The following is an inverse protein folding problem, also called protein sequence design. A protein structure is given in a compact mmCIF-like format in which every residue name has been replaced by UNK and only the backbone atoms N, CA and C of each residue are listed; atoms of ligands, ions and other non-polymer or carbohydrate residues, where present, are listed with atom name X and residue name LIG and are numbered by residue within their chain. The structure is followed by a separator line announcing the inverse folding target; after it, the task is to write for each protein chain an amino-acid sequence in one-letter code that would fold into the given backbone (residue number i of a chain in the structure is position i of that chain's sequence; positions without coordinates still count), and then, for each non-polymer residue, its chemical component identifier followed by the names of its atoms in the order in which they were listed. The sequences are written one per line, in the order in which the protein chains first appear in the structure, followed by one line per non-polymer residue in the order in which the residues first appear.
data_IF_566505612163
#
_entry.id   IF_566505612163
#
_cell.length_a   1.000
_cell.length_b   1.000
_cell.length_c   1.000
_cell.angle_alpha   90.00
_cell.angle_beta   90.00
_cell.angle_gamma   90.00
#
_symmetry.space_group_name_H-M   'P 1'
#
loop_
_entity.id
_entity.type
_entity.pdbx_description
1 polymer ?
#
# COMPACT_ATOMS: atom_id res chain seq x y z
N UNK A 1 -12.58 16.73 25.29
CA UNK A 1 -12.50 16.14 23.81
C UNK A 1 -13.69 15.97 23.48
N UNK A 2 -14.10 16.81 22.87
CA UNK A 2 -15.77 16.61 22.25
C UNK A 2 -15.84 15.49 21.05
N UNK A 3 -17.48 14.83 21.19
CA UNK A 3 -17.20 13.71 20.40
C UNK A 3 -16.92 13.63 19.49
N UNK A 4 -16.81 14.89 18.73
CA UNK A 4 -16.36 15.42 16.90
C UNK A 4 -15.13 15.05 17.19
N UNK A 5 -13.98 15.63 17.79
CA UNK A 5 -12.41 15.47 17.49
C UNK A 5 -12.47 13.86 17.68
N UNK A 6 -12.58 13.28 18.98
CA UNK A 6 -12.59 11.69 18.90
C UNK A 6 -12.77 10.73 17.59
N UNK A 7 -14.14 11.26 16.67
CA UNK A 7 -14.83 10.72 15.72
C UNK A 7 -13.33 10.67 14.38
N UNK A 8 -12.75 12.22 14.33
CA UNK A 8 -11.98 12.49 13.44
C UNK A 8 -10.19 11.78 13.66
N UNK A 9 -9.87 11.53 14.57
CA UNK A 9 -8.69 11.13 15.08
C UNK A 9 -8.68 9.49 15.13
N UNK A 10 -10.12 9.11 15.39
CA UNK A 10 -10.35 7.54 14.99
C UNK A 10 -10.53 7.08 13.67
N UNK A 11 -11.09 8.13 12.78
CA UNK A 11 -11.25 7.84 11.11
C UNK A 11 -9.53 7.74 10.97
N UNK A 12 -8.95 8.81 11.44
CA UNK A 12 -7.43 9.07 10.85
C UNK A 12 -6.73 7.85 11.16
N UNK A 13 -6.61 7.40 12.11
CA UNK A 13 -5.84 6.50 13.11
C UNK A 13 -6.45 5.24 12.62
N UNK A 14 -7.67 4.60 12.14
CA UNK A 14 -8.51 3.87 11.23
C UNK A 14 -7.59 3.75 9.62
N UNK A 15 -7.43 4.55 8.96
CA UNK A 15 -7.11 5.09 7.94
C UNK A 15 -4.90 4.81 8.06
N UNK A 16 -4.44 5.23 9.01
CA UNK A 16 -3.02 4.72 9.33
C UNK A 16 -2.55 3.40 9.56
N UNK A 17 -4.06 2.59 10.36
CA UNK A 17 -3.68 0.71 10.06
C UNK A 17 -4.57 0.26 9.48
N UNK A 18 -5.32 0.79 8.37
CA UNK A 18 -5.37 0.00 7.03
C UNK A 18 -3.80 -0.09 6.43
N UNK A 19 -3.56 1.36 5.96
CA UNK A 19 -2.06 1.40 5.65
C UNK A 19 -0.70 0.33 5.83
N UNK A 20 -0.52 0.27 7.23
CA UNK A 20 0.54 -0.25 7.95
C UNK A 20 -0.28 -1.73 7.82
N UNK A 21 -1.36 -2.52 8.17
CA UNK A 21 -1.78 -3.46 7.97
C UNK A 21 -1.56 -4.21 6.44
N UNK A 22 -1.49 -3.24 5.42
CA UNK A 22 -1.80 -3.72 3.53
C UNK A 22 -0.70 -3.82 3.95
N UNK A 23 0.77 -2.89 4.18
CA UNK A 23 1.94 -3.26 4.23
C UNK A 23 2.98 -4.35 4.64
N UNK A 24 2.12 -4.75 5.85
CA UNK A 24 3.09 -5.75 6.67
C UNK A 24 2.38 -7.12 5.58
N UNK A 25 1.83 -6.85 5.33
CA UNK A 25 0.85 -8.48 4.08
C UNK A 25 0.85 -8.69 3.12
N UNK A 26 2.40 -7.73 2.99
CA UNK A 26 2.72 -7.50 1.22
C UNK A 26 2.64 -9.00 0.22
N UNK A 27 3.00 -9.89 0.87
CA UNK A 27 3.34 -11.45 0.83
C UNK A 27 2.12 -11.91 0.34
N UNK A 28 1.11 -11.78 1.33
CA UNK A 28 -0.64 -12.23 1.02
C UNK A 28 -1.19 -11.57 0.41
N UNK A 29 -0.90 -10.23 -0.52
CA UNK A 29 -1.88 -9.59 -1.47
C UNK A 29 -1.80 -10.51 -2.86
N UNK A 30 -1.27 -11.43 -2.75
CA UNK A 30 -1.63 -12.52 -4.43
C UNK A 30 -2.62 -12.95 -4.22
N UNK A 31 -2.93 -13.73 -3.01
CA UNK A 31 -4.33 -14.25 -2.61
C UNK A 31 -5.31 -13.03 -3.42
N UNK A 32 -6.25 -13.28 -3.98
CA UNK A 32 -7.24 -12.44 -4.47
C UNK A 32 -8.32 -12.35 -3.36
N UNK A 33 -8.85 -13.02 -2.12
CA UNK A 33 -9.41 -12.89 -1.48
C UNK A 33 -9.17 -11.43 -0.37
N UNK A 34 -7.90 -11.66 0.01
CA UNK A 34 -7.08 -10.97 1.04
C UNK A 34 -6.84 -9.65 0.42
N UNK A 35 -6.37 -9.76 -1.23
CA UNK A 35 -6.36 -8.35 -1.66
C UNK A 35 -7.52 -7.57 -1.75
N UNK A 36 -8.44 -8.69 -2.21
CA UNK A 36 -10.09 -8.12 -2.53
C UNK A 36 -10.58 -7.23 -0.68
N UNK A 37 -10.30 -7.80 0.21
CA UNK A 37 -10.86 -7.01 1.51
C UNK A 37 -9.60 -6.10 1.80
N UNK A 38 -8.45 -5.90 1.52
CA UNK A 38 -7.92 -4.84 1.30
C UNK A 38 -8.06 -3.81 0.88
N UNK A 39 -8.29 -4.02 -0.59
CA UNK A 39 -8.88 -2.66 -1.60
C UNK A 39 -10.25 -2.53 -1.12
N UNK A 40 -11.46 -2.75 -0.59
CA UNK A 40 -12.29 -2.39 -0.07
C UNK A 40 -11.86 -1.66 0.85
N UNK A 41 -10.89 -1.92 2.08
CA UNK A 41 -10.65 -0.96 3.34
C UNK A 41 -10.20 0.08 2.91
N UNK A 42 -9.19 -0.37 1.63
CA UNK A 42 -8.82 1.12 1.49
C UNK A 42 -9.48 1.97 0.44
N UNK A 43 -10.65 1.67 0.04
CA UNK A 43 -11.21 2.29 -0.87
C UNK A 43 -12.34 3.21 0.10
N UNK A 44 -12.73 2.99 1.33
CA UNK A 44 -13.60 2.98 2.07
C UNK A 44 -12.91 4.53 3.18
N UNK A 45 -11.35 4.21 3.14
CA UNK A 45 -10.84 4.92 3.62
C UNK A 45 -10.60 6.14 2.60
N UNK A 46 -10.21 5.93 1.55
CA UNK A 46 -10.31 6.66 0.05
C UNK A 46 -11.61 7.44 0.36
N UNK A 47 -12.71 6.78 0.08
CA UNK A 47 -13.79 7.84 0.43
C UNK A 47 -14.27 8.47 1.14
N UNK A 48 -13.76 8.10 2.87
CA UNK A 48 -14.27 9.24 4.04
C UNK A 48 -12.97 10.08 3.59
N UNK A 49 -11.60 9.99 3.11
CA UNK A 49 -10.90 11.16 3.07
C UNK A 49 -11.09 12.22 1.89
N UNK A 50 -11.66 11.64 1.04
CA UNK A 50 -12.65 12.44 -0.13
C UNK A 50 -13.75 13.95 0.94
N UNK A 51 -14.63 12.95 1.58
CA UNK A 51 -15.79 13.20 2.10
C UNK A 51 -15.04 14.64 3.61
N UNK A 52 -14.37 14.13 4.21
CA UNK A 52 -13.28 14.86 5.35
C UNK A 52 -12.95 16.45 4.35
N UNK A 53 -11.53 16.52 3.07
CA UNK A 53 -11.33 17.23 2.37
C UNK A 53 -12.53 17.94 2.30
N UNK A 54 -13.89 17.11 1.41
CA UNK A 54 -14.68 18.68 0.89
C UNK A 54 -15.39 19.02 2.18
N UNK A 55 -15.56 18.85 3.32
CA UNK A 55 -16.03 19.02 4.54
C UNK A 55 -14.87 20.40 5.39
N UNK A 56 -13.96 20.27 5.20
CA UNK A 56 -12.73 21.31 5.45
C UNK A 56 -12.47 20.80 7.31
N UNK A 57 -12.63 19.05 7.46
CA UNK A 57 -12.66 18.60 8.75
C UNK A 57 -10.93 18.79 9.47
N UNK A 58 -10.23 18.51 8.92
CA UNK A 58 -8.97 18.96 9.06
C UNK A 58 -7.75 20.54 9.00
N UNK A 59 -7.93 21.03 9.97
CA UNK A 59 -7.09 22.21 9.26
C UNK A 59 -5.49 22.18 9.36
N UNK A 60 -5.67 21.39 7.91
CA UNK A 60 -4.40 21.28 7.37
C UNK A 60 -4.30 21.87 6.25
N UNK A 61 -2.92 21.70 5.39
CA UNK A 61 -2.80 22.22 3.81
C UNK A 61 -3.64 21.18 2.55
N UNK A 62 -4.38 21.54 1.86
CA UNK A 62 -5.48 21.38 1.08
C UNK A 62 -4.78 20.06 0.23
N UNK A 63 -5.85 19.12 0.69
CA UNK A 63 -4.70 18.19 -0.27
C UNK A 63 -4.52 17.17 0.71
N UNK A 64 -4.23 17.63 1.64
CA UNK A 64 -3.23 16.45 3.08
C UNK A 64 -3.78 15.34 3.30
N UNK A 65 -5.07 15.76 3.82
CA UNK A 65 -5.76 14.90 4.16
C UNK A 65 -6.25 13.63 3.71
N UNK A 66 -6.98 13.84 2.44
CA UNK A 66 -6.72 13.56 1.08
C UNK A 66 -5.67 12.42 1.01
N UNK A 67 -4.55 12.86 0.50
CA UNK A 67 -3.37 12.21 0.55
C UNK A 67 -3.00 11.18 1.61
N UNK A 68 -2.58 11.61 2.94
CA UNK A 68 -3.11 10.26 3.70
C UNK A 68 -4.09 9.30 3.87
N UNK A 69 -5.03 9.62 3.37
CA UNK A 69 -6.26 8.93 3.55
C UNK A 69 -6.29 8.23 2.49
N UNK A 70 -5.04 8.21 1.35
CA UNK A 70 -4.89 7.26 0.05
C UNK A 70 -3.96 6.53 -0.01
N UNK A 71 -3.09 6.53 1.22
CA UNK A 71 -1.33 5.76 1.29
C UNK A 71 -1.83 4.31 0.95
N UNK A 72 -3.14 3.57 1.00
CA UNK A 72 -3.24 2.52 1.52
C UNK A 72 -3.32 1.85 -0.23
N UNK A 73 -4.23 3.01 -1.16
CA UNK A 73 -4.77 2.52 -1.91
C UNK A 73 -4.26 2.49 -2.95
N UNK A 74 -3.15 3.91 -3.11
CA UNK A 74 -1.79 3.81 -3.48
C UNK A 74 -0.89 2.85 -3.42
N UNK A 75 -0.61 2.55 -2.41
CA UNK A 75 0.15 1.24 -2.39
C UNK A 75 -0.20 -0.04 -3.34
N UNK A 76 -1.61 -0.56 -2.86
CA UNK A 76 -2.58 -1.63 -3.56
C UNK A 76 -2.47 -1.28 -5.26
N UNK A 77 -2.63 -0.05 -5.76
CA UNK A 77 -2.61 0.26 -7.01
C UNK A 77 -1.04 -0.36 -7.72
N UNK A 78 0.16 -0.07 -6.61
CA UNK A 78 1.22 0.16 -7.55
C UNK A 78 1.55 -1.75 -7.54
N UNK A 79 1.02 -1.82 -6.21
CA UNK A 79 1.04 -4.13 -6.06
C UNK A 79 0.47 -4.47 -7.47
N UNK A 80 -0.20 -4.06 -7.31
CA UNK A 80 -1.00 -4.54 -8.73
C UNK A 80 -0.76 -4.25 -10.32
N UNK A 81 -0.10 -2.63 -10.36
CA UNK A 81 0.62 -2.46 -11.40
C UNK A 81 1.67 -3.05 -11.92
N UNK A 82 2.90 -3.34 -10.88
CA UNK A 82 4.01 -4.03 -10.53
C UNK A 82 4.20 -5.60 -11.13
N UNK A 83 3.02 -6.28 -10.18
CA UNK A 83 3.28 -7.90 -10.51
C UNK A 83 2.78 -7.76 -12.06
N UNK A 84 1.81 -7.10 -12.37
CA UNK A 84 1.19 -7.32 -13.90
C UNK A 84 2.47 -6.85 -14.65
N UNK A 85 2.84 -6.43 -14.25
CA UNK A 85 4.11 -5.50 -15.23
C UNK A 85 5.37 -6.60 -15.62
N UNK A 86 5.65 -7.30 -14.36
CA UNK A 86 6.71 -7.85 -13.94
C UNK A 86 6.38 -9.70 -14.54
N UNK A 87 5.43 -10.02 -13.99
CA UNK A 87 4.74 -11.16 -14.93
C UNK A 87 5.07 -10.93 -16.62
N UNK A 88 4.45 -10.12 -16.86
CA UNK A 88 4.71 -9.77 -18.15
C UNK A 88 6.00 -9.90 -18.61
N UNK A 89 7.11 -9.16 -18.44
CA UNK A 89 8.30 -9.14 -18.58
C UNK A 89 9.14 -10.36 -18.31
N UNK A 90 8.52 -11.37 -17.42
CA UNK A 90 9.46 -12.68 -17.15
C UNK A 90 8.72 -13.93 -17.11
N UNK A 91 7.20 -13.10 -17.51
CA UNK A 91 6.03 -14.86 -17.52
C UNK A 91 5.58 -15.14 -16.58
N UNK A 92 6.47 -15.21 -15.68
CA UNK A 92 6.22 -15.66 -13.84
C UNK A 92 5.53 -14.49 -13.18
N UNK A 93 4.75 -15.00 -12.21
CA UNK A 93 4.61 -14.45 -11.15
C UNK A 93 5.56 -14.11 -10.20
N UNK A 94 5.64 -12.78 -9.58
CA UNK A 94 7.66 -12.56 -8.84
C UNK A 94 6.46 -12.80 -7.41
N UNK A 95 8.05 -13.53 -6.91
CA UNK A 95 7.54 -13.13 -5.57
C UNK A 95 8.30 -12.04 -4.68
N UNK A 96 7.44 -11.76 -3.46
CA UNK A 96 7.72 -10.81 -2.52
C UNK A 96 9.21 -11.58 -1.50
N UNK A 97 9.97 -10.83 -1.41
CA UNK A 97 11.19 -11.14 -0.50
C UNK A 97 11.49 -10.58 0.28
N UNK A 98 11.58 -11.42 1.65
CA UNK A 98 11.95 -10.65 2.83
C UNK A 98 14.08 -10.62 2.70
N UNK A 99 14.34 -10.00 3.83
CA UNK A 99 15.50 -9.61 4.52
C UNK A 99 16.37 -11.33 4.57
N UNK A 100 15.22 -12.46 5.03
CA UNK A 100 15.98 -13.84 5.47
C UNK A 100 16.18 -14.61 3.56
N UNK A 101 15.54 -14.04 2.58
CA UNK A 101 15.35 -14.96 1.23
C UNK A 101 16.67 -14.83 0.65
N UNK A 102 16.97 -16.04 -0.25
CA UNK A 102 18.28 -15.98 -0.93
C UNK A 102 17.89 -16.43 -2.38
N UNK A 103 18.58 -15.62 -3.02
CA UNK A 103 18.33 -16.17 -4.53
C UNK A 103 19.00 -17.81 -4.73
N UNK A 104 18.44 -18.48 -5.45
CA UNK A 104 18.22 -19.72 -5.51
C UNK A 104 17.26 -20.79 -4.59
N UNK A 105 16.69 -20.08 -3.26
CA UNK A 105 16.32 -20.01 -1.87
C UNK A 105 15.18 -20.77 -2.10
N UNK A 106 14.49 -21.09 -1.55
CA UNK A 106 13.23 -21.31 -1.36
C UNK A 106 11.93 -20.18 -1.31
N UNK A 107 10.73 -19.86 -1.94
CA UNK A 107 9.96 -18.83 -1.43
C UNK A 107 9.35 -18.86 0.00
N UNK A 108 9.85 -18.20 1.07
CA UNK A 108 9.38 -17.67 2.25
C UNK A 108 8.04 -17.23 2.03
N UNK A 109 6.60 -17.65 2.26
CA UNK A 109 5.38 -17.56 2.12
C UNK A 109 4.73 -16.04 3.17
N UNK A 110 3.52 -15.63 3.21
CA UNK A 110 3.11 -14.67 3.91
C UNK A 110 2.99 -15.04 5.38
N UNK A 111 2.01 -14.39 5.92
CA UNK A 111 0.86 -14.92 7.13
C UNK A 111 0.31 -15.88 7.49
N UNK A 112 -0.88 -15.73 6.19
CA UNK A 112 -1.84 -16.71 6.07
C UNK A 112 -1.82 -17.57 4.41
N UNK A 113 -0.76 -17.06 4.05
CA UNK A 113 -0.66 -18.06 2.19
C UNK A 113 0.56 -18.22 2.18
N UNK A 114 0.79 -19.25 1.37
CA UNK A 114 2.52 -19.28 0.95
C UNK A 114 2.07 -19.90 -0.19
N UNK A 115 3.67 -19.02 -0.37
CA UNK A 115 4.19 -19.18 -2.04
C UNK A 115 4.11 -20.66 -2.47
N UNK A 116 3.73 -21.24 -4.38
CA UNK A 116 3.97 -22.33 -4.40
C UNK A 116 5.62 -22.58 -4.10
N UNK A 117 6.41 -23.90 -4.00
CA UNK A 117 7.64 -24.21 -3.97
C UNK A 117 8.20 -24.86 -5.02
N UNK A 118 7.38 -24.54 -6.59
CA UNK A 118 8.26 -24.85 -7.78
C UNK A 118 8.87 -24.28 -8.46
N UNK A 119 8.90 -22.99 -7.61
CA UNK A 119 9.77 -22.35 -8.29
C UNK A 119 10.90 -21.37 -7.27
N UNK A 120 12.28 -21.48 -7.69
CA UNK A 120 13.34 -20.86 -6.46
C UNK A 120 13.11 -18.84 -6.53
N UNK A 121 13.64 -18.51 -5.72
CA UNK A 121 13.87 -17.01 -5.61
C UNK A 121 14.64 -16.62 -6.82
N UNK A 122 14.34 -15.47 -7.52
CA UNK A 122 14.84 -14.96 -8.91
C UNK A 122 15.70 -13.84 -8.08
N UNK A 123 16.47 -13.05 -8.93
CA UNK A 123 16.98 -11.73 -8.62
C UNK A 123 15.60 -10.48 -9.04
N UNK A 124 15.39 -10.87 -9.96
CA UNK A 124 14.17 -10.41 -10.34
C UNK A 124 12.76 -10.29 -9.23
N UNK A 125 13.06 -10.86 -8.33
CA UNK A 125 11.78 -10.98 -7.41
C UNK A 125 12.43 -9.97 -6.25
N UNK A 126 13.46 -9.93 -6.23
CA UNK A 126 14.10 -8.90 -5.23
C UNK A 126 13.91 -7.55 -5.71
N UNK A 127 14.11 -7.18 -7.20
CA UNK A 127 13.68 -6.22 -7.51
C UNK A 127 12.17 -5.63 -7.54
N UNK A 128 11.18 -6.75 -7.85
CA UNK A 128 9.98 -6.42 -6.96
C UNK A 128 9.82 -5.87 -6.65
N UNK A 129 10.43 -6.61 -5.34
CA UNK A 129 10.30 -6.29 -3.74
C UNK A 129 10.53 -4.97 -3.75
N UNK A 130 11.53 -4.11 -3.90
CA UNK A 130 12.30 -3.19 -3.99
C UNK A 130 11.56 -1.93 -4.78
N UNK A 131 11.27 -2.73 -5.46
CA UNK A 131 10.10 -1.65 -6.64
C UNK A 131 9.19 -1.17 -5.72
N UNK A 132 8.29 -2.14 -5.48
CA UNK A 132 6.97 -2.18 -4.49
C UNK A 132 6.60 -1.39 -3.19
N UNK A 133 8.47 -1.04 -2.89
CA UNK A 133 8.36 -0.29 -1.52
C UNK A 133 8.39 0.66 -2.03
N UNK A 134 9.79 1.23 -2.74
CA UNK A 134 10.36 2.68 -3.16
C UNK A 134 9.40 3.25 -3.88
N UNK A 135 8.70 2.85 -4.86
CA UNK A 135 7.93 3.36 -5.82
C UNK A 135 6.58 4.25 -5.08
N UNK A 136 6.18 3.72 -4.42
CA UNK A 136 4.80 4.10 -3.69
C UNK A 136 5.53 4.74 -2.63
N UNK A 137 6.59 4.82 -1.61
CA UNK A 137 7.18 6.08 -1.11
C UNK A 137 7.50 7.46 -1.49
N UNK A 138 8.07 7.44 -3.11
CA UNK A 138 8.72 7.98 -3.61
C UNK A 138 7.55 8.64 -4.02
N UNK A 139 5.94 7.90 -4.55
CA UNK A 139 4.78 8.82 -5.13
C UNK A 139 3.97 9.92 -4.04
N UNK A 140 4.16 8.68 -2.42
CA UNK A 140 3.33 9.78 -1.88
C UNK A 140 3.91 10.71 -1.14
N UNK A 141 5.40 10.79 -0.78
CA UNK A 141 6.44 12.03 -0.54
C UNK A 141 6.43 13.20 -1.90
N UNK A 142 6.57 12.83 -3.35
CA UNK A 142 6.42 13.06 -4.62
C UNK A 142 4.75 14.09 -4.10
N UNK A 143 3.89 13.35 -4.04
CA UNK A 143 2.67 14.63 -4.24
C UNK A 143 2.69 15.29 -2.87
N UNK A 144 3.32 14.73 -0.87
CA UNK A 144 2.92 15.28 -0.31
C UNK A 144 4.09 17.02 -0.63
N UNK A 145 4.67 16.79 -1.14
CA UNK A 145 6.08 18.17 -1.69
C UNK A 145 5.19 19.16 -2.57
N UNK A 146 4.59 18.45 -3.64
CA UNK A 146 3.51 19.31 -4.32
C UNK A 146 2.38 20.15 -3.95
N UNK A 147 1.91 19.09 -2.84
CA UNK A 147 0.85 19.75 -2.02
C UNK A 147 1.46 21.08 -1.13
N UNK A 148 2.19 20.79 -0.41
CA UNK A 148 2.99 21.63 0.19
C UNK A 148 2.95 22.72 -0.52
N UNK A 149 4.34 23.08 -1.55
CA UNK A 149 4.19 24.04 -2.27
C UNK A 149 2.84 24.65 -3.65
N UNK A 150 2.18 23.98 -3.28
CA UNK A 150 0.72 24.27 -4.10
C UNK A 150 0.08 25.06 -2.77
N UNK A 151 0.02 24.87 -1.63
CA UNK A 151 -0.32 25.98 -0.55
C UNK A 151 0.29 27.07 -0.25
N UNK A 152 1.90 26.96 -0.45
CA UNK A 152 2.77 28.52 -0.21
C UNK A 152 1.78 29.86 -1.07
#
# INVERSE_FOLDING_TARGET
MNGIEILKYGVFGYSLLVGLIVFTISDDLRNPKIFRKCLIASIISFIIGILFEFADIFTIEKGMTLLVMSISIIYLGYYHLLRKLFKVWKGTDPYITSVSSTIGGSPIGGLWTKYPRNRKIMWTDFLFSFAQVLIPIFTIVGLMIMIIEMNK
#
